data_IF_313052854100
#
_entry.id   IF_313052854100
#
_cell.length_a   1.000
_cell.length_b   1.000
_cell.length_c   1.000
_cell.angle_alpha   90.00
_cell.angle_beta   90.00
_cell.angle_gamma   90.00
#
_symmetry.space_group_name_H-M   'P 1'
#
loop_
_entity.id
_entity.type
_entity.pdbx_description
1 polymer ?
#
# COMPACT_ATOMS: atom_id res chain seq x y z
N UNK A 1 27.84 -27.62 2.74
CA UNK A 1 26.68 -26.59 2.04
C UNK A 1 25.88 -26.28 3.12
N UNK A 2 25.03 -27.15 3.99
CA UNK A 2 24.28 -26.73 4.77
C UNK A 2 24.41 -26.37 5.93
N UNK A 3 25.42 -26.11 6.83
CA UNK A 3 26.10 -26.26 7.77
C UNK A 3 26.54 -24.21 7.28
N UNK A 4 27.15 -24.26 6.22
CA UNK A 4 27.57 -22.64 5.68
C UNK A 4 26.17 -21.97 5.48
N UNK A 5 25.28 -22.18 5.17
CA UNK A 5 23.82 -21.65 4.66
C UNK A 5 23.30 -20.93 6.30
N UNK A 6 23.11 -22.15 7.09
CA UNK A 6 23.07 -22.05 8.67
C UNK A 6 23.70 -20.91 9.64
N UNK A 7 25.03 -20.81 9.00
CA UNK A 7 25.73 -19.85 9.58
C UNK A 7 25.81 -18.37 8.84
N UNK A 8 25.73 -18.32 7.49
CA UNK A 8 25.27 -17.42 6.46
C UNK A 8 23.76 -16.56 7.02
N UNK A 9 22.74 -17.23 7.63
CA UNK A 9 21.16 -17.35 8.20
C UNK A 9 21.37 -16.44 9.35
N UNK A 10 22.44 -17.11 10.13
CA UNK A 10 22.44 -16.39 11.30
C UNK A 10 23.23 -15.72 11.77
N UNK A 11 24.28 -14.69 10.73
CA UNK A 11 24.80 -13.37 10.71
C UNK A 11 24.06 -12.56 10.09
N UNK A 12 23.05 -12.75 9.06
CA UNK A 12 21.67 -12.10 8.74
C UNK A 12 20.69 -11.27 9.88
N UNK A 13 20.66 -12.12 10.89
CA UNK A 13 19.91 -11.68 12.19
C UNK A 13 20.56 -10.34 12.84
N UNK A 14 21.60 -10.51 12.71
CA UNK A 14 22.77 -9.81 13.55
C UNK A 14 22.61 -8.51 13.21
N UNK A 15 22.36 -7.97 12.04
CA UNK A 15 22.49 -6.73 11.16
C UNK A 15 20.40 -6.46 11.38
N UNK A 16 19.54 -7.42 11.93
CA UNK A 16 18.50 -6.74 12.78
C UNK A 16 18.49 -5.52 13.60
N UNK A 17 18.71 -4.04 13.30
CA UNK A 17 18.46 -3.01 14.13
C UNK A 17 17.08 -2.93 14.56
N UNK A 18 16.97 -3.52 15.97
CA UNK A 18 15.53 -2.76 16.11
C UNK A 18 15.48 -1.50 16.23
N UNK A 19 14.12 -1.08 15.53
CA UNK A 19 13.93 0.60 15.55
C UNK A 19 13.87 0.94 16.99
N UNK A 20 14.79 2.05 16.97
CA UNK A 20 15.32 2.27 18.66
C UNK A 20 14.05 3.38 18.47
N UNK A 21 13.32 4.10 17.75
CA UNK A 21 12.13 5.15 17.88
C UNK A 21 11.09 4.34 16.65
N UNK A 22 9.89 4.55 17.02
CA UNK A 22 9.19 3.63 15.83
C UNK A 22 8.11 4.77 16.00
N UNK A 23 8.39 5.71 14.98
CA UNK A 23 7.39 6.94 14.54
C UNK A 23 5.94 6.34 15.04
N UNK A 24 5.07 7.47 15.86
CA UNK A 24 3.79 7.22 15.98
C UNK A 24 3.31 7.24 14.60
N UNK A 25 2.05 6.10 14.59
CA UNK A 25 1.02 6.91 13.21
C UNK A 25 0.12 8.12 13.13
N UNK A 26 0.05 8.71 12.68
CA UNK A 26 -0.38 10.09 12.33
C UNK A 26 -1.72 9.26 12.03
N UNK A 27 -2.90 10.09 13.16
CA UNK A 27 -3.89 9.14 13.14
C UNK A 27 -5.16 10.44 12.70
N UNK A 28 -4.57 11.83 12.41
CA UNK A 28 -5.24 13.26 12.17
C UNK A 28 -4.95 13.28 10.29
N UNK A 29 -5.72 11.99 9.40
CA UNK A 29 -5.51 11.97 8.02
C UNK A 29 -6.55 12.39 7.39
N UNK A 30 -6.53 13.42 6.28
CA UNK A 30 -7.60 13.73 5.17
C UNK A 30 -8.40 12.52 4.74
N UNK A 31 -7.58 11.87 4.12
CA UNK A 31 -8.06 10.45 4.07
C UNK A 31 -7.65 9.27 3.99
N UNK A 32 -7.58 8.07 3.02
CA UNK A 32 -7.78 6.65 4.36
C UNK A 32 -5.96 6.27 3.92
N UNK A 33 -5.43 6.64 3.37
CA UNK A 33 -4.30 6.36 3.44
C UNK A 33 -2.92 7.93 3.23
N UNK A 34 -3.50 9.15 3.21
CA UNK A 34 -2.88 10.17 3.45
C UNK A 34 -3.15 11.21 4.67
N UNK A 35 -1.53 11.36 4.85
CA UNK A 35 -1.27 12.30 5.84
C UNK A 35 -0.65 13.22 5.43
N UNK A 36 -0.31 15.01 5.79
CA UNK A 36 0.47 16.02 5.42
C UNK A 36 1.52 15.63 5.81
N UNK A 37 1.98 15.08 6.74
CA UNK A 37 3.31 14.61 7.29
C UNK A 37 3.79 13.80 6.02
N UNK A 38 5.55 13.90 6.36
CA UNK A 38 6.23 13.18 5.32
C UNK A 38 6.66 11.74 6.77
N UNK A 39 7.06 10.61 6.03
CA UNK A 39 7.77 9.58 6.98
C UNK A 39 9.20 9.88 7.10
N UNK A 40 9.56 9.88 9.05
CA UNK A 40 10.67 10.28 8.66
C UNK A 40 11.96 9.94 8.12
N UNK A 41 13.04 10.61 8.32
CA UNK A 41 14.28 10.09 7.41
C UNK A 41 14.66 8.80 7.73
N UNK A 42 14.90 8.11 6.85
CA UNK A 42 15.40 6.40 7.14
C UNK A 42 14.34 5.31 7.23
N UNK A 43 13.45 6.04 7.62
CA UNK A 43 12.30 5.24 7.78
C UNK A 43 11.48 4.50 7.02
N UNK A 44 11.37 3.27 6.72
CA UNK A 44 10.19 2.49 5.58
C UNK A 44 9.21 2.26 6.20
N UNK A 45 8.09 2.77 5.75
CA UNK A 45 6.70 2.55 6.32
C UNK A 45 6.34 1.46 5.33
N UNK A 46 5.07 0.52 5.39
CA UNK A 46 4.81 -0.44 4.20
C UNK A 46 2.66 -0.39 4.93
N UNK A 47 2.26 0.71 4.29
CA UNK A 47 0.80 -0.01 4.45
C UNK A 47 0.09 -0.66 3.46
N UNK A 48 -0.41 -1.08 4.26
CA UNK A 48 -1.28 -2.32 3.55
C UNK A 48 -3.15 -1.84 3.85
N UNK A 49 -4.03 -2.48 2.81
CA UNK A 49 -5.11 -2.14 3.11
C UNK A 49 -6.32 -3.32 2.33
N UNK A 50 -7.26 -3.31 2.31
CA UNK A 50 -8.57 -3.46 1.73
C UNK A 50 -9.82 -2.54 1.72
N UNK A 51 -10.14 -2.34 0.29
CA UNK A 51 -10.85 -1.26 -0.45
C UNK A 51 -12.44 -1.72 -1.47
N UNK A 52 -13.34 -1.84 -0.93
CA UNK A 52 -14.62 -1.99 -1.11
C UNK A 52 -15.83 -1.26 -1.57
N UNK A 53 -15.52 -0.68 -2.74
CA UNK A 53 -16.64 0.11 -3.45
C UNK A 53 -17.99 -0.78 -4.27
N UNK A 54 -19.30 -0.51 -3.91
CA UNK A 54 -20.40 -0.62 -4.63
C UNK A 54 -20.90 0.43 -5.44
N UNK A 55 -21.04 0.37 -6.42
CA UNK A 55 -22.15 1.49 -6.73
C UNK A 55 -23.58 0.61 -7.57
N UNK A 56 -23.73 1.18 -7.59
CA UNK A 56 -25.65 0.55 -8.30
C UNK A 56 -26.41 1.32 -9.35
N UNK A 57 -26.75 1.84 -10.01
CA UNK A 57 -27.63 2.11 -10.60
C UNK A 57 -29.26 1.58 -11.30
N UNK A 58 -29.66 2.19 -11.67
CA UNK A 58 -31.44 1.85 -12.16
C UNK A 58 -31.09 0.23 -13.39
N UNK A 59 -29.69 0.88 -13.87
CA UNK A 59 -29.85 -0.36 -14.70
C UNK A 59 -28.74 -1.31 -14.84
N UNK A 60 -28.02 -0.74 -13.91
CA UNK A 60 -26.60 -1.99 -13.58
C UNK A 60 -25.95 -1.80 -12.26
N UNK A 61 -25.57 -2.77 -11.98
CA UNK A 61 -24.38 -2.66 -10.69
C UNK A 61 -22.54 -3.32 -10.84
N UNK A 62 -22.28 -2.50 -9.88
CA UNK A 62 -20.59 -2.43 -9.99
C UNK A 62 -20.43 -2.75 -8.43
N UNK A 63 -19.08 -3.55 -8.76
CA UNK A 63 -18.46 -3.86 -7.66
C UNK A 63 -17.05 -3.87 -7.93
N UNK A 64 -16.38 -3.33 -7.21
CA UNK A 64 -14.88 -2.85 -7.32
C UNK A 64 -14.12 -3.21 -5.96
N UNK A 65 -13.51 -3.97 -5.80
CA UNK A 65 -12.76 -4.60 -5.12
C UNK A 65 -11.09 -4.77 -4.93
N UNK A 66 -10.41 -3.62 -4.18
CA UNK A 66 -9.07 -3.50 -3.60
C UNK A 66 -8.67 -4.77 -2.99
N UNK A 67 -8.13 -5.85 -3.16
CA UNK A 67 -7.99 -7.23 -2.40
C UNK A 67 -6.90 -6.76 -1.24
N UNK A 68 -5.91 -5.89 -1.71
CA UNK A 68 -4.49 -5.70 -1.30
C UNK A 68 -4.33 -4.26 -1.94
N UNK A 69 -4.09 -3.37 -1.35
CA UNK A 69 -3.42 -2.16 -1.47
C UNK A 69 -2.22 -1.75 -0.90
N UNK A 70 -1.16 -1.75 -1.37
CA UNK A 70 0.27 -2.20 -0.97
C UNK A 70 1.04 -0.45 -1.27
N UNK A 71 1.10 -0.32 -0.33
CA UNK A 71 1.63 1.60 0.13
C UNK A 71 3.29 1.34 0.44
N UNK A 72 4.50 1.75 -0.03
CA UNK A 72 5.45 1.56 0.26
C UNK A 72 6.24 2.67 0.24
N UNK A 73 6.02 3.56 1.80
CA UNK A 73 6.76 4.44 1.88
C UNK A 73 8.03 5.02 2.26
N UNK A 74 8.89 5.59 1.92
CA UNK A 74 10.12 5.35 2.57
C UNK A 74 10.94 7.13 2.81
N UNK A 75 11.42 7.81 3.67
CA UNK A 75 11.61 9.32 4.34
C UNK A 75 12.95 8.78 3.52
N UNK A 76 13.26 9.70 2.33
CA UNK A 76 14.77 9.98 2.04
C UNK A 76 15.32 11.07 2.42
N UNK A 77 14.82 12.13 2.92
CA UNK A 77 15.56 13.37 3.74
C UNK A 77 14.20 13.78 4.67
N UNK A 78 14.63 14.75 6.09
CA UNK A 78 13.39 15.27 6.99
C UNK A 78 12.42 15.55 6.02
N UNK A 79 12.43 15.82 4.76
CA UNK A 79 11.02 16.82 4.26
C UNK A 79 10.93 16.24 2.91
N UNK A 80 11.31 15.15 2.19
CA UNK A 80 10.97 14.00 1.25
C UNK A 80 11.10 12.85 1.45
N UNK A 81 9.86 11.99 1.33
CA UNK A 81 8.87 10.81 1.01
C UNK A 81 9.25 10.43 -0.18
N UNK A 82 9.74 8.86 -0.93
CA UNK A 82 9.31 8.22 -1.77
C UNK A 82 7.97 7.42 -1.67
N UNK A 83 7.54 7.14 -2.93
CA UNK A 83 6.32 6.26 -2.65
C UNK A 83 6.21 5.35 -3.27
N UNK A 84 5.84 4.02 -3.44
CA UNK A 84 6.11 2.83 -4.25
C UNK A 84 4.58 2.51 -4.02
N UNK A 85 3.36 2.01 -4.84
CA UNK A 85 2.11 1.72 -4.85
C UNK A 85 1.59 0.39 -5.77
N UNK A 86 0.89 -0.49 -5.10
CA UNK A 86 1.24 -1.83 -5.64
C UNK A 86 -0.49 -2.27 -5.39
N UNK A 87 -1.28 -2.46 -6.12
CA UNK A 87 -2.88 -3.04 -6.06
C UNK A 87 -3.16 -4.31 -6.72
N UNK A 88 -3.67 -5.27 -5.95
CA UNK A 88 -4.18 -6.48 -6.83
C UNK A 88 -6.06 -6.20 -6.65
N UNK A 89 -6.26 -6.06 -8.15
CA UNK A 89 -8.24 -5.72 -8.02
C UNK A 89 -8.96 -6.39 -8.49
N UNK A 90 -10.11 -6.69 -8.16
CA UNK A 90 -11.29 -7.40 -8.52
C UNK A 90 -12.58 -6.23 -9.06
N UNK A 91 -12.73 -6.54 -10.33
CA UNK A 91 -14.03 -5.80 -10.36
C UNK A 91 -15.02 -6.79 -11.08
N UNK A 92 -16.45 -6.55 -10.81
CA UNK A 92 -17.70 -7.47 -11.31
C UNK A 92 -18.58 -5.99 -11.16
N UNK A 93 -19.35 -6.38 -12.71
CA UNK A 93 -20.37 -5.99 -13.28
C UNK A 93 -21.30 -6.69 -13.54
N UNK A 94 -22.08 -5.96 -13.28
CA UNK A 94 -23.47 -6.83 -13.91
C UNK A 94 -24.63 -5.95 -14.46
N UNK A 95 -25.49 -6.28 -15.37
CA UNK A 95 -26.45 -5.16 -16.28
C UNK A 95 -27.79 -6.11 -15.49
N UNK A 96 -28.77 -5.00 -14.76
CA UNK A 96 -30.24 -5.59 -14.14
C UNK A 96 -31.07 -5.99 -15.54
N UNK A 97 -31.67 -6.82 -15.25
CA UNK A 97 -32.70 -8.19 -16.36
C UNK A 97 -31.68 -8.49 -17.86
N UNK A 98 -30.58 -8.92 -17.30
CA UNK A 98 -29.70 -9.39 -18.47
C UNK A 98 -28.78 -10.87 -17.24
N UNK A 99 -28.90 -11.73 -17.49
CA UNK A 99 -27.91 -12.69 -16.79
C UNK A 99 -26.74 -12.88 -17.37
N UNK A 100 -25.81 -11.23 -17.46
CA UNK A 100 -24.90 -11.04 -18.19
C UNK A 100 -23.63 -10.98 -17.09
N UNK A 101 -22.78 -10.94 -16.39
CA UNK A 101 -22.01 -11.26 -14.99
C UNK A 101 -20.51 -10.98 -15.84
N UNK A 102 -19.29 -9.79 -15.77
CA UNK A 102 -18.07 -9.86 -16.40
C UNK A 102 -17.10 -9.84 -14.71
N UNK A 103 -16.20 -10.65 -15.09
CA UNK A 103 -15.88 -10.28 -13.77
C UNK A 103 -14.33 -10.28 -13.94
N UNK A 104 -13.28 -9.55 -13.51
CA UNK A 104 -12.04 -9.19 -13.92
C UNK A 104 -11.43 -9.17 -12.60
N UNK A 105 -10.03 -9.93 -12.64
CA UNK A 105 -9.02 -9.73 -11.83
C UNK A 105 -7.08 -8.98 -11.85
N UNK A 106 -6.85 -8.68 -11.62
CA UNK A 106 -5.55 -8.41 -11.90
C UNK A 106 -4.71 -7.20 -10.63
N UNK A 107 -3.42 -7.56 -11.29
CA UNK A 107 -2.41 -6.19 -10.77
C UNK A 107 -2.75 -4.77 -11.37
N UNK A 108 -2.74 -4.33 -10.56
CA UNK A 108 -2.83 -2.60 -10.82
C UNK A 108 -1.05 -2.02 -11.62
N UNK A 109 -1.44 -1.27 -12.14
CA UNK A 109 -0.21 -0.70 -13.10
C UNK A 109 0.82 -0.18 -11.33
N UNK A 110 1.92 -0.53 -11.08
CA UNK A 110 2.43 -0.05 -10.47
C UNK A 110 3.20 1.14 -10.39
N UNK A 111 2.89 2.67 -9.45
CA UNK A 111 3.09 3.29 -9.33
C UNK A 111 4.12 3.87 -8.30
N UNK A 112 4.91 5.33 -8.74
CA UNK A 112 5.77 5.56 -8.28
C UNK A 112 5.44 6.91 -7.69
N UNK A 113 5.84 7.34 -6.53
CA UNK A 113 5.47 9.17 -5.83
C UNK A 113 6.19 9.41 -5.59
N UNK A 114 6.47 11.06 -5.28
CA UNK A 114 6.95 11.73 -4.45
C UNK A 114 6.27 12.83 -3.48
N UNK A 115 6.32 13.05 -2.30
CA UNK A 115 6.21 13.60 -1.58
C UNK A 115 7.10 14.53 -1.14
N UNK A 116 7.10 16.06 -0.74
CA UNK A 116 7.94 16.90 -0.44
C UNK A 116 7.00 17.86 0.47
N UNK A 117 7.63 17.87 1.85
CA UNK A 117 7.11 19.20 3.10
C UNK A 117 7.90 20.28 2.31
N UNK A 118 6.83 21.14 2.25
CA UNK A 118 7.57 22.35 1.23
C UNK A 118 7.22 23.58 2.91
N UNK A 119 6.42 23.31 3.83
CA UNK A 119 6.19 24.02 4.96
C UNK A 119 5.08 22.83 6.15
N UNK A 120 5.26 23.56 7.65
CA UNK A 120 4.52 23.31 8.70
C UNK A 120 3.26 23.97 8.27
#
# INVERSE_FOLDING_TARGET
MRKLSILVLLNFSLLAIAQNQIPELITDRPDQTESSAVVPRKLLQIETGFVMEKKQTELSEEKLDAYNTSLLRYGLLDNLELRLGLEYLGEKASIKNIDTSYNFSGLSPIYMGLKIKIME
#
